data_IF_378633514264
#
_entry.id   IF_378633514264
#
_cell.length_a   1.000
_cell.length_b   1.000
_cell.length_c   1.000
_cell.angle_alpha   90.00
_cell.angle_beta   90.00
_cell.angle_gamma   90.00
#
_symmetry.space_group_name_H-M   'P 1'
#
loop_
_entity.id
_entity.type
_entity.pdbx_description
1 polymer ?
#
# COMPACT_ATOMS: atom_id res chain seq x y z
N UNK A 1 41.36 16.46 6.16
CA UNK A 1 41.06 17.48 5.05
C UNK A 1 40.64 16.71 3.76
N UNK A 2 39.42 15.83 3.33
CA UNK A 2 38.53 15.49 3.80
C UNK A 2 37.88 14.25 4.25
N UNK A 3 37.37 13.92 5.40
CA UNK A 3 37.04 12.77 5.53
C UNK A 3 35.65 13.05 4.57
N UNK A 4 35.48 12.03 3.42
CA UNK A 4 33.82 11.66 3.20
C UNK A 4 33.39 10.56 3.82
N UNK A 5 33.16 10.49 4.63
CA UNK A 5 31.97 9.60 5.49
C UNK A 5 30.99 8.82 4.41
N UNK A 6 31.51 7.67 4.02
CA UNK A 6 30.34 6.72 3.37
C UNK A 6 28.68 7.10 3.93
N UNK A 7 28.21 7.80 3.59
CA UNK A 7 26.86 7.72 3.72
C UNK A 7 26.22 7.00 3.14
N UNK A 8 25.74 5.67 3.25
CA UNK A 8 25.57 4.27 2.93
C UNK A 8 23.95 4.99 2.07
N UNK A 9 24.25 4.88 1.09
CA UNK A 9 23.04 5.21 0.07
C UNK A 9 22.27 3.78 0.20
N UNK A 10 21.47 4.01 0.79
CA UNK A 10 20.00 3.14 1.13
C UNK A 10 18.68 3.73 -0.22
N UNK A 11 19.33 2.85 -0.73
CA UNK A 11 18.02 2.51 -2.19
C UNK A 11 17.41 1.40 -1.86
N UNK A 12 16.16 1.91 -2.25
CA UNK A 12 14.68 1.41 -2.26
C UNK A 12 13.91 0.78 -3.33
N UNK A 13 13.30 -0.73 -3.55
CA UNK A 13 13.09 -1.33 -4.35
C UNK A 13 11.48 -0.85 -4.58
N UNK A 14 11.17 -0.34 -6.26
CA UNK A 14 10.01 -0.10 -6.73
C UNK A 14 9.88 -1.18 -7.57
N UNK A 15 8.88 -1.95 -7.49
CA UNK A 15 8.50 -2.76 -8.20
C UNK A 15 7.13 -2.67 -8.88
N UNK A 16 6.75 -2.52 -9.82
CA UNK A 16 5.73 -2.17 -10.37
C UNK A 16 5.54 -3.26 -11.28
N UNK A 17 4.11 -3.74 -10.79
CA UNK A 17 3.58 -4.92 -11.80
C UNK A 17 1.89 -4.77 -11.70
N UNK A 18 1.51 -5.27 -13.26
CA UNK A 18 0.27 -5.77 -14.17
C UNK A 18 -0.49 -6.53 -13.73
N UNK A 19 -1.60 -6.50 -14.46
CA UNK A 19 -2.52 -7.47 -14.74
C UNK A 19 -3.22 -7.25 -15.67
N UNK A 20 -3.24 -8.43 -16.39
CA UNK A 20 -3.58 -8.85 -18.05
C UNK A 20 -4.82 -9.17 -18.22
N UNK A 21 -5.60 -9.36 -19.33
CA UNK A 21 -6.98 -9.27 -19.61
C UNK A 21 -7.54 -10.80 -18.90
N UNK A 22 -6.45 -11.97 -18.62
CA UNK A 22 -6.73 -13.13 -18.48
C UNK A 22 -6.29 -12.83 -16.65
N UNK A 23 -6.37 -11.92 -16.16
CA UNK A 23 -6.24 -12.01 -14.66
C UNK A 23 -4.80 -12.75 -13.94
N UNK A 24 -4.10 -12.59 -14.90
CA UNK A 24 -2.51 -13.18 -14.36
C UNK A 24 -1.44 -11.94 -13.94
N UNK A 25 -0.87 -12.19 -13.15
CA UNK A 25 -0.31 -10.89 -12.40
C UNK A 25 1.50 -10.59 -13.23
N UNK A 26 1.54 -10.04 -13.42
CA UNK A 26 2.86 -10.09 -14.09
C UNK A 26 3.77 -8.62 -14.29
N UNK A 27 4.97 -8.91 -14.15
CA UNK A 27 5.78 -7.56 -13.29
C UNK A 27 6.12 -6.70 -14.67
N UNK A 28 6.28 -5.28 -14.39
CA UNK A 28 6.23 -4.88 -15.36
C UNK A 28 7.83 -3.88 -15.62
N UNK A 29 8.25 -3.71 -14.49
CA UNK A 29 9.21 -2.74 -14.31
C UNK A 29 10.09 -3.35 -12.57
N UNK A 30 11.06 -2.80 -12.73
CA UNK A 30 11.95 -1.86 -11.54
C UNK A 30 12.53 -1.49 -11.67
N UNK A 31 12.40 -0.28 -10.34
CA UNK A 31 13.35 1.16 -10.39
C UNK A 31 13.59 1.28 -9.01
N UNK A 32 15.26 1.34 -9.26
CA UNK A 32 15.80 1.54 -7.67
C UNK A 32 16.05 2.94 -7.41
N UNK A 33 15.49 3.16 -6.48
CA UNK A 33 15.55 4.63 -5.93
C UNK A 33 16.51 4.85 -4.79
N UNK A 34 16.66 6.04 -4.81
CA UNK A 34 18.27 6.52 -3.98
C UNK A 34 16.91 6.69 -2.57
N UNK A 35 16.37 7.42 -2.62
CA UNK A 35 15.44 7.67 -1.35
C UNK A 35 13.93 7.61 -1.66
N UNK A 36 13.12 6.97 -0.78
CA UNK A 36 11.83 7.52 -0.74
C UNK A 36 11.26 9.06 -0.85
N UNK A 37 11.72 9.97 -1.83
CA UNK A 37 10.95 11.21 -1.81
C UNK A 37 10.13 11.59 -3.03
N UNK A 38 9.42 12.46 -2.98
CA UNK A 38 8.30 12.49 -4.31
C UNK A 38 9.22 12.61 -5.84
N UNK A 39 10.66 14.19 -5.59
CA UNK A 39 11.09 13.97 -6.57
C UNK A 39 11.34 12.56 -7.07
N UNK A 40 11.84 11.37 -6.16
CA UNK A 40 12.31 10.02 -6.82
C UNK A 40 11.52 9.58 -7.33
N UNK A 41 10.38 9.08 -6.76
CA UNK A 41 9.18 8.75 -7.08
C UNK A 41 8.99 8.97 -8.75
N UNK A 42 8.31 10.61 -8.74
CA UNK A 42 7.97 11.39 -10.03
C UNK A 42 9.06 10.82 -11.24
N UNK A 43 9.98 10.54 -11.20
CA UNK A 43 11.01 10.26 -12.04
C UNK A 43 10.51 8.94 -12.29
N UNK A 44 10.89 7.82 -11.45
CA UNK A 44 10.63 6.47 -11.81
C UNK A 44 8.95 6.63 -12.29
N UNK A 45 8.14 6.97 -12.22
CA UNK A 45 6.45 7.09 -12.50
C UNK A 45 6.76 7.55 -14.32
N UNK A 46 7.12 8.95 -14.31
CA UNK A 46 7.85 9.54 -16.05
C UNK A 46 8.36 8.48 -16.90
N UNK A 47 9.61 7.50 -16.27
CA UNK A 47 9.83 6.49 -16.52
C UNK A 47 8.88 5.41 -17.57
N UNK A 48 8.43 5.07 -16.39
CA UNK A 48 7.35 4.02 -16.66
C UNK A 48 6.12 4.33 -17.35
N UNK A 49 5.82 5.87 -17.17
CA UNK A 49 4.72 6.65 -18.27
C UNK A 49 5.11 6.35 -19.74
N UNK A 50 6.18 6.79 -20.15
CA UNK A 50 6.92 6.57 -21.38
C UNK A 50 6.83 5.51 -21.59
N UNK A 51 7.32 4.73 -20.78
CA UNK A 51 7.32 3.09 -21.26
C UNK A 51 6.34 2.23 -22.01
N UNK A 52 4.91 3.11 -21.10
CA UNK A 52 3.69 2.45 -21.34
C UNK A 52 3.17 2.72 -22.58
N UNK A 53 3.52 4.04 -23.12
CA UNK A 53 3.31 4.83 -24.41
C UNK A 53 2.12 4.78 -24.16
N UNK A 54 1.11 4.62 -24.84
CA UNK A 54 -0.55 4.99 -25.19
C UNK A 54 -1.42 4.20 -24.31
N UNK A 55 -0.78 3.05 -23.36
CA UNK A 55 -1.42 2.14 -22.58
C UNK A 55 -1.43 2.62 -20.97
N UNK A 56 -2.06 3.75 -20.84
CA UNK A 56 -1.67 4.46 -19.65
C UNK A 56 -2.78 3.53 -18.37
N UNK A 57 -2.02 3.03 -17.50
CA UNK A 57 -3.21 2.60 -16.25
C UNK A 57 -4.68 2.94 -15.96
N UNK A 58 -5.74 2.54 -15.97
CA UNK A 58 -6.85 3.15 -15.37
C UNK A 58 -7.03 3.07 -13.81
N UNK A 59 -6.47 2.37 -13.44
CA UNK A 59 -6.40 1.88 -11.66
C UNK A 59 -4.94 1.83 -11.31
N UNK A 60 -4.45 2.73 -10.49
CA UNK A 60 -2.95 2.14 -9.55
C UNK A 60 -3.44 1.72 -8.36
N UNK A 61 -2.59 0.81 -7.71
CA UNK A 61 -2.83 0.73 -6.64
C UNK A 61 -1.22 0.30 -6.01
N UNK A 62 -1.17 1.53 -4.67
CA UNK A 62 0.27 1.50 -4.13
C UNK A 62 -0.25 1.09 -2.47
N UNK A 63 1.01 0.92 -1.79
CA UNK A 63 0.65 1.55 0.07
C UNK A 63 0.63 3.37 0.04
N UNK A 64 0.15 3.45 1.34
CA UNK A 64 0.18 4.46 1.77
C UNK A 64 1.48 5.44 2.24
N UNK A 65 2.35 5.77 1.17
CA UNK A 65 3.53 6.39 1.15
C UNK A 65 3.16 7.77 0.62
N UNK A 66 3.32 8.71 1.40
CA UNK A 66 2.69 10.09 0.79
C UNK A 66 3.27 10.35 -0.59
N UNK A 67 4.57 10.48 -0.65
CA UNK A 67 5.61 10.71 -1.67
C UNK A 67 5.32 10.25 -2.93
N UNK A 68 4.86 8.81 -2.88
CA UNK A 68 4.53 8.08 -4.08
C UNK A 68 3.07 8.39 -4.04
N UNK A 69 1.96 8.72 -3.52
CA UNK A 69 0.81 9.08 -3.81
C UNK A 69 0.86 10.62 -4.36
N UNK A 70 1.60 11.51 -4.33
CA UNK A 70 1.89 12.69 -4.82
C UNK A 70 2.32 12.65 -5.89
N UNK A 71 3.37 11.87 -6.36
CA UNK A 71 3.57 11.76 -7.32
C UNK A 71 2.57 10.84 -8.80
N UNK A 72 2.41 9.82 -8.30
CA UNK A 72 1.24 9.19 -8.85
C UNK A 72 -0.25 10.37 -9.48
N UNK A 73 -0.63 11.13 -8.37
CA UNK A 73 -1.38 12.33 -9.13
C UNK A 73 -0.86 13.25 -9.73
N UNK A 74 0.44 13.64 -10.05
CA UNK A 74 1.32 14.31 -11.03
C UNK A 74 0.94 13.63 -12.60
N UNK A 75 2.11 12.36 -12.35
CA UNK A 75 2.02 11.79 -13.52
C UNK A 75 0.75 11.16 -14.44
N UNK A 76 -0.11 10.42 -13.52
CA UNK A 76 -1.24 9.50 -13.95
C UNK A 76 -2.46 10.44 -13.26
N UNK A 77 -3.27 11.85 -13.73
CA UNK A 77 -3.99 12.29 -13.03
C UNK A 77 -5.15 11.96 -13.46
N UNK A 78 -5.49 11.01 -14.14
CA UNK A 78 -6.33 10.24 -14.84
C UNK A 78 -6.87 8.88 -14.38
N UNK A 79 -5.65 8.49 -13.88
CA UNK A 79 -5.95 6.91 -13.19
C UNK A 79 -5.98 7.12 -12.03
N UNK A 80 -7.31 6.11 -11.33
CA UNK A 80 -7.95 6.00 -10.23
C UNK A 80 -6.84 5.70 -9.37
N UNK A 81 -6.39 6.44 -8.54
CA UNK A 81 -5.73 6.11 -7.35
C UNK A 81 -6.40 5.24 -6.05
N UNK A 82 -5.65 3.90 -5.82
CA UNK A 82 -6.35 3.19 -4.84
C UNK A 82 -5.47 3.05 -4.05
N UNK A 83 -5.44 2.25 -2.41
CA UNK A 83 -4.76 1.77 -1.22
C UNK A 83 -5.07 0.22 -1.19
N UNK A 84 -3.24 -0.22 -0.78
CA UNK A 84 -3.39 -1.43 -0.79
C UNK A 84 -4.24 -1.98 0.59
N UNK A 85 -5.19 -2.80 0.49
CA UNK A 85 -5.85 -3.22 1.90
C UNK A 85 -4.76 -4.10 3.37
N UNK A 86 -3.83 -4.74 1.95
CA UNK A 86 -2.87 -5.75 2.48
C UNK A 86 -1.99 -4.94 3.55
N UNK A 87 -1.22 -3.53 2.86
CA UNK A 87 -0.36 -2.80 3.45
C UNK A 87 -0.97 -1.77 4.46
N UNK A 88 -2.03 -1.67 4.70
CA UNK A 88 -2.74 -0.50 5.15
C UNK A 88 -3.55 -1.65 6.51
N UNK A 89 -3.49 -3.14 6.16
CA UNK A 89 -4.15 -3.84 7.39
C UNK A 89 -2.64 -4.39 8.57
N UNK A 90 -1.63 -4.12 7.51
CA UNK A 90 -0.58 -4.09 8.34
C UNK A 90 -0.01 -3.03 9.17
N UNK A 91 -0.21 -1.94 8.52
CA UNK A 91 0.06 -0.50 9.34
C UNK A 91 -0.95 -0.77 10.38
N UNK A 92 -1.97 -0.82 10.10
CA UNK A 92 -2.80 -0.67 11.18
C UNK A 92 -2.83 -1.31 12.47
N UNK A 93 -2.68 -2.88 12.09
CA UNK A 93 -2.60 -3.61 13.11
C UNK A 93 -1.22 -3.80 13.95
N UNK A 94 -0.06 -3.31 13.34
CA UNK A 94 1.25 -3.03 14.07
C UNK A 94 1.06 -1.79 14.71
N UNK A 95 -0.05 -1.08 14.50
CA UNK A 95 -0.08 0.62 15.31
C UNK A 95 -1.07 0.05 16.34
N UNK A 96 -2.07 -0.94 16.47
CA UNK A 96 -2.95 -0.93 17.25
C UNK A 96 -2.83 -2.08 18.31
N UNK A 97 -2.24 -3.13 17.91
CA UNK A 97 -1.71 -4.50 18.24
C UNK A 97 -1.32 -3.93 20.04
N UNK A 98 -0.57 -3.39 19.97
CA UNK A 98 0.43 -2.44 21.60
C UNK A 98 -0.37 -2.11 22.19
N UNK A 99 -1.51 -1.40 21.60
CA UNK A 99 -2.88 0.01 22.29
C UNK A 99 -3.89 -1.40 23.02
N UNK A 100 -3.98 -2.27 22.08
CA UNK A 100 -5.75 -2.93 22.59
C UNK A 100 -5.19 -4.22 23.39
N UNK A 101 -3.99 -4.79 23.48
CA UNK A 101 -3.77 -6.42 23.50
C UNK A 101 -4.66 -6.95 23.58
N UNK A 102 -4.81 -8.54 23.99
CA UNK A 102 -5.09 -9.73 24.00
C UNK A 102 -6.13 -9.35 24.50
N UNK A 103 -7.46 -10.25 24.60
CA UNK A 103 -8.36 -10.56 23.52
C UNK A 103 -9.09 -9.40 22.50
N UNK A 104 -8.84 -7.94 23.02
CA UNK A 104 -9.52 -6.97 22.07
C UNK A 104 -9.10 -6.76 21.23
N UNK A 105 -7.47 -7.04 20.69
CA UNK A 105 -6.89 -6.82 19.42
C UNK A 105 -7.41 -8.03 18.74
N UNK A 106 -7.97 -9.02 19.31
CA UNK A 106 -9.03 -9.72 18.19
C UNK A 106 -9.90 -9.69 17.38
N UNK A 107 -10.85 -9.28 18.43
CA UNK A 107 -11.78 -8.48 17.79
C UNK A 107 -12.23 -7.32 17.02
N UNK A 108 -11.18 -6.12 17.35
CA UNK A 108 -10.71 -5.25 16.69
C UNK A 108 -10.23 -5.91 15.78
N UNK A 109 -9.58 -6.93 15.13
CA UNK A 109 -9.19 -7.20 13.49
C UNK A 109 -10.49 -8.18 13.28
N UNK A 110 -11.14 -8.64 13.94
CA UNK A 110 -12.15 -9.30 13.00
C UNK A 110 -13.30 -8.42 12.78
N UNK A 111 -13.71 -7.38 13.21
CA UNK A 111 -14.89 -6.13 13.03
C UNK A 111 -13.68 -5.17 11.94
N UNK A 112 -12.44 -5.09 11.71
CA UNK A 112 -11.83 -4.02 10.95
C UNK A 112 -12.50 -4.90 9.48
N UNK A 113 -11.88 -6.35 9.53
CA UNK A 113 -12.18 -6.95 8.60
C UNK A 113 -14.03 -6.97 8.04
N UNK A 114 -14.65 -6.74 8.81
CA UNK A 114 -16.02 -6.89 8.20
C UNK A 114 -16.36 -5.44 7.88
N UNK A 115 -15.64 -4.55 8.15
CA UNK A 115 -15.37 -2.89 7.39
C UNK A 115 -15.34 -3.18 6.24
N UNK A 116 -13.99 -4.06 5.92
CA UNK A 116 -13.06 -3.45 4.29
C UNK A 116 -14.34 -4.24 3.20
N UNK A 117 -14.81 -5.50 3.55
CA UNK A 117 -15.47 -6.19 3.29
C UNK A 117 -17.21 -5.53 2.82
N UNK A 118 -17.38 -4.81 3.50
CA UNK A 118 -18.74 -3.73 3.53
C UNK A 118 -19.12 -3.63 2.02
N UNK A 119 -19.99 -3.69 1.28
CA UNK A 119 -20.86 -3.95 0.22
C UNK A 119 -21.84 -3.10 -0.32
N UNK A 120 -22.24 -2.27 0.77
CA UNK A 120 -23.16 -1.05 0.45
C UNK A 120 -22.70 -0.27 1.93
N UNK A 121 -23.53 1.35 1.88
CA UNK A 121 -23.38 2.06 3.01
C UNK A 121 -24.12 1.83 4.20
N UNK A 122 -25.03 0.83 4.18
CA UNK A 122 -25.47 0.52 5.13
C UNK A 122 -25.03 -0.68 5.99
N UNK A 123 -24.59 -1.63 5.09
CA UNK A 123 -23.77 -2.58 5.95
C UNK A 123 -22.28 -2.12 6.92
N UNK A 124 -21.62 -0.94 5.76
CA UNK A 124 -20.62 -0.40 6.45
C UNK A 124 -20.79 1.13 7.76
N UNK A 125 -22.06 1.39 8.09
CA UNK A 125 -22.30 1.95 8.74
C UNK A 125 -22.53 0.64 10.39
N UNK A 126 -23.57 -0.38 9.39
CA UNK A 126 -23.14 -0.98 10.96
C UNK A 126 -21.91 -1.93 11.63
N UNK A 127 -21.14 -2.10 10.35
CA UNK A 127 -19.77 -2.58 11.17
C UNK A 127 -18.88 -1.73 11.50
N UNK A 128 -18.85 -0.63 11.26
CA UNK A 128 -17.92 0.67 11.76
C UNK A 128 -18.63 1.18 12.94
N UNK A 129 -20.08 1.32 13.14
CA UNK A 129 -20.43 1.11 14.53
C UNK A 129 -19.93 0.02 15.66
N UNK A 130 -19.54 -1.38 14.83
CA UNK A 130 -19.19 -2.01 15.62
C UNK A 130 -17.97 -2.25 16.16
N UNK A 131 -17.25 -2.14 15.06
CA UNK A 131 -15.27 -1.77 14.80
C UNK A 131 -15.61 -0.79 16.12
N UNK A 132 -15.81 0.67 16.15
CA UNK A 132 -16.00 1.16 17.13
C UNK A 132 -15.76 1.34 18.52
N UNK A 133 -16.58 -0.01 18.53
CA UNK A 133 -17.07 -0.81 20.22
C UNK A 133 -15.52 -1.30 20.97
N UNK A 134 -14.98 -1.77 19.63
CA UNK A 134 -13.71 -1.98 19.83
C UNK A 134 -12.65 -1.76 19.48
N UNK A 135 -12.54 -0.19 20.01
CA UNK A 135 -11.26 0.73 19.75
C UNK A 135 -11.63 1.41 21.27
N UNK A 136 -10.32 1.42 21.81
CA UNK A 136 -9.84 2.65 22.45
C UNK A 136 -10.22 4.13 22.00
N UNK A 137 -10.15 5.66 22.60
CA UNK A 137 -10.33 6.65 22.17
C UNK A 137 -8.83 6.87 21.13
N UNK A 138 -7.70 6.22 22.11
CA UNK A 138 -6.45 6.48 21.01
C UNK A 138 -6.26 5.82 19.76
N UNK A 139 -6.85 4.83 19.61
CA UNK A 139 -7.26 4.13 18.56
C UNK A 139 -8.24 4.56 17.29
N UNK A 140 -9.47 5.34 17.75
CA UNK A 140 -10.59 5.69 17.09
C UNK A 140 -9.74 7.14 16.72
N UNK A 141 -9.18 7.83 17.33
CA UNK A 141 -8.71 9.16 17.09
C UNK A 141 -7.19 8.66 15.91
N UNK A 142 -6.45 7.81 16.12
CA UNK A 142 -5.18 7.19 14.97
C UNK A 142 -6.09 7.20 13.82
N UNK A 143 -7.39 6.21 13.56
CA UNK A 143 -8.45 5.61 12.65
C UNK A 143 -8.99 6.72 12.12
N UNK A 144 -9.57 7.79 12.72
CA UNK A 144 -10.29 9.13 12.10
C UNK A 144 -9.06 10.16 11.15
N UNK A 145 -8.14 9.80 12.09
CA UNK A 145 -6.53 10.93 11.67
C UNK A 145 -5.98 10.10 10.09
N UNK A 146 -5.95 8.36 10.02
CA UNK A 146 -4.93 8.49 9.36
C UNK A 146 -5.78 7.46 7.95
N UNK A 147 -6.85 7.14 8.59
CA UNK A 147 -7.65 5.96 7.38
C UNK A 147 -9.00 6.43 6.77
N UNK A 148 -10.00 7.28 7.65
CA UNK A 148 -11.10 8.04 7.48
C UNK A 148 -11.05 8.81 6.27
N UNK A 149 -10.09 9.84 6.42
CA UNK A 149 -9.95 10.95 5.03
C UNK A 149 -9.39 9.71 3.59
N UNK A 150 -9.38 8.71 3.26
CA UNK A 150 -8.61 8.30 2.58
C UNK A 150 -9.73 6.83 2.20
N UNK A 151 -10.63 6.64 2.51
CA UNK A 151 -12.11 5.81 2.62
C UNK A 151 -12.65 5.51 1.48
N UNK A 152 -12.26 6.59 0.05
CA UNK A 152 -12.62 6.13 -0.96
C UNK A 152 -11.71 5.64 -1.57
N UNK A 153 -10.53 5.33 -1.28
CA UNK A 153 -9.40 4.21 -1.96
C UNK A 153 -9.26 3.30 -1.59
N UNK A 154 -9.92 2.46 -0.55
CA UNK A 154 -10.59 1.11 -0.08
C UNK A 154 -11.16 0.62 0.25
N UNK A 155 -12.70 1.16 0.84
CA UNK A 155 -13.57 0.57 0.94
C UNK A 155 -14.23 -0.37 0.33
N UNK A 156 -14.70 -1.44 -0.06
CA UNK A 156 -15.05 -1.91 -1.17
C UNK A 156 -16.55 -1.50 -1.79
N UNK A 157 -17.44 -1.16 -0.44
CA UNK A 157 -18.53 -0.43 -1.23
C UNK A 157 -18.23 0.99 -1.95
N UNK A 158 -17.44 1.65 -2.03
CA UNK A 158 -16.80 2.85 -2.45
C UNK A 158 -15.68 2.84 -4.03
N UNK A 159 -15.11 1.41 -4.03
CA UNK A 159 -14.23 0.97 -5.53
C UNK A 159 -15.37 -0.07 -6.21
N UNK A 160 -16.52 -0.44 -5.52
CA UNK A 160 -17.28 -1.48 -6.27
C UNK A 160 -17.46 -1.09 -7.67
N UNK A 161 -17.27 -0.69 -8.48
CA UNK A 161 -16.95 -0.08 -10.09
C UNK A 161 -15.92 -0.76 -10.46
N UNK A 162 -14.85 -0.86 -9.22
CA UNK A 162 -13.79 -1.19 -10.02
C UNK A 162 -13.46 -2.99 -10.36
N UNK A 163 -14.25 -3.44 -11.81
CA UNK A 163 -13.97 -5.11 -11.52
C UNK A 163 -12.65 -5.49 -11.54
N UNK A 164 -12.19 -6.90 -11.53
CA UNK A 164 -11.29 -7.29 -11.14
C UNK A 164 -10.25 -6.85 -9.67
N UNK A 165 -11.05 -6.52 -9.15
CA UNK A 165 -9.95 -5.66 -7.85
C UNK A 165 -9.43 -6.35 -7.17
N UNK A 166 -8.42 -7.40 -6.59
CA UNK A 166 -8.27 -8.00 -5.44
C UNK A 166 -6.30 -7.61 -4.84
N UNK A 167 -6.28 -7.59 -3.93
CA UNK A 167 -5.14 -7.36 -2.90
C UNK A 167 -4.53 -8.26 -2.38
N UNK A 168 -4.73 -9.64 -3.06
CA UNK A 168 -4.22 -10.69 -2.56
C UNK A 168 -2.77 -11.32 -3.20
N UNK A 169 -3.03 -10.54 -4.52
CA UNK A 169 -1.85 -10.74 -5.48
C UNK A 169 -1.09 -9.85 -5.34
N UNK A 170 -0.90 -8.88 -4.88
CA UNK A 170 0.14 -7.79 -3.94
C UNK A 170 0.99 -8.50 -3.36
N UNK A 171 0.28 -8.67 -2.00
CA UNK A 171 1.01 -10.03 -0.97
C UNK A 171 1.71 -11.29 -1.72
N UNK A 172 1.26 -11.78 -2.56
CA UNK A 172 1.89 -12.83 -3.29
C UNK A 172 3.20 -12.25 -4.07
N UNK A 173 2.88 -11.37 -4.67
CA UNK A 173 3.82 -10.88 -5.40
C UNK A 173 5.76 -10.44 -4.93
N UNK A 174 4.81 -9.67 -3.70
CA UNK A 174 5.54 -9.04 -2.95
C UNK A 174 6.38 -10.05 -2.02
N UNK A 175 5.45 -11.36 -1.03
CA UNK A 175 6.31 -12.20 -0.96
C UNK A 175 7.33 -12.94 -2.37
N UNK A 176 7.24 -13.36 -3.03
CA UNK A 176 8.26 -13.96 -4.49
C UNK A 176 9.83 -13.10 -4.22
N UNK A 177 9.12 -11.63 -4.68
CA UNK A 177 10.55 -10.51 -4.80
C UNK A 177 11.43 -10.82 -3.34
N UNK A 178 10.78 -10.75 -2.58
CA UNK A 178 10.94 -11.15 -1.25
C UNK A 178 12.46 -12.27 -1.38
N UNK A 179 11.43 -13.22 -1.29
CA UNK A 179 12.26 -14.42 -0.99
C UNK A 179 13.26 -14.85 -2.68
N UNK A 180 13.17 -13.89 -3.54
CA UNK A 180 14.21 -14.54 -4.85
C UNK A 180 15.44 -13.68 -3.95
N UNK A 181 15.30 -12.27 -3.76
CA UNK A 181 16.48 -11.21 -3.28
C UNK A 181 17.04 -11.72 -1.83
N UNK A 182 16.37 -12.50 -1.07
CA UNK A 182 17.27 -12.94 0.06
C UNK A 182 17.66 -14.37 -0.31
N UNK A 183 17.19 -15.56 -1.96
CA UNK A 183 18.32 -16.37 -2.08
C UNK A 183 18.91 -16.27 -2.99
N UNK A 184 19.60 -14.98 -3.09
CA UNK A 184 20.77 -14.77 -4.04
C UNK A 184 21.50 -13.42 -2.98
N UNK A 185 22.92 -13.93 -2.86
CA UNK A 185 23.78 -13.43 -2.46
C UNK A 185 23.83 -11.79 -2.44
N UNK A 186 22.70 -11.19 -2.23
CA UNK A 186 22.91 -9.51 -2.21
C UNK A 186 21.99 -9.36 -0.49
N UNK A 187 23.25 -9.69 0.24
CA UNK A 187 22.94 -9.79 1.88
C UNK A 187 23.39 -7.93 2.01
N UNK A 188 23.44 -7.55 1.04
CA UNK A 188 23.40 -6.25 1.90
C UNK A 188 21.61 -5.17 1.42
N UNK A 189 21.14 -5.44 1.08
CA UNK A 189 19.53 -5.15 0.28
C UNK A 189 18.80 -5.65 2.17
N UNK A 190 19.14 -6.35 3.06
CA UNK A 190 18.54 -6.66 4.05
C UNK A 190 18.29 -6.28 4.86
N UNK A 191 18.95 -5.41 5.59
CA UNK A 191 18.71 -4.09 6.12
C UNK A 191 17.69 -3.02 6.48
N UNK A 192 17.12 -2.94 4.90
CA UNK A 192 15.98 -1.66 4.56
C UNK A 192 15.09 -1.61 3.49
N UNK A 193 14.61 -2.98 3.72
CA UNK A 193 12.75 -2.91 2.82
C UNK A 193 11.93 -2.47 4.17
N UNK A 194 11.92 -1.31 4.49
CA UNK A 194 11.15 -0.58 4.84
C UNK A 194 9.97 -0.20 3.73
N UNK A 195 8.30 -0.05 4.12
CA UNK A 195 7.05 -0.02 3.52
C UNK A 195 7.02 0.51 2.35
N UNK A 196 6.92 0.62 1.47
CA UNK A 196 5.91 0.80 0.03
C UNK A 196 4.85 -0.32 -0.52
#
# INVERSE_FOLDING_TARGET
MTHIQDELIQDALLHIAGINSSNKTFTFAFAFISREKEGNFTWALDQLRLALSLHVPQVILTDKEQALMNAIEVIFPTARHLLCQWHMAKNLYNHCRPILGEPAYSEFKKAWNFVLVSNSPKSYQKNYANLALQCTPEVMDYMTTNWIPLKDKFFRYLISDIYHFNTSRVKSLYASVKRFLKGSNFAHADNHFKHA
#
